data_IF_256856948893
#
_entry.id   IF_256856948893
#
_cell.length_a   1.000
_cell.length_b   1.000
_cell.length_c   1.000
_cell.angle_alpha   90.00
_cell.angle_beta   90.00
_cell.angle_gamma   90.00
#
_symmetry.space_group_name_H-M   'P 1'
#
loop_
_entity.id
_entity.type
_entity.pdbx_description
1 polymer ?
#
# COMPACT_ATOMS: atom_id res chain seq x y z
N UNK A 1 -7.11 -22.10 -10.00
CA UNK A 1 -7.89 -21.85 -8.85
C UNK A 1 -7.20 -23.11 -8.02
N UNK A 2 -7.26 -22.58 -6.70
CA UNK A 2 -6.69 -23.53 -5.79
C UNK A 2 -8.02 -23.64 -4.56
N UNK A 3 -8.80 -25.00 -4.58
CA UNK A 3 -9.79 -24.79 -3.30
C UNK A 3 -9.38 -25.98 -2.52
N UNK A 4 -9.41 -25.78 -1.43
CA UNK A 4 -9.47 -26.49 0.13
C UNK A 4 -10.50 -26.70 0.63
N UNK A 5 -10.50 -28.08 1.28
CA UNK A 5 -11.69 -28.18 2.45
C UNK A 5 -11.43 -29.61 2.46
N UNK A 6 -12.74 -29.92 3.30
CA UNK A 6 -13.01 -31.75 3.68
C UNK A 6 -14.05 -32.15 3.15
N UNK A 7 -13.89 -32.94 2.38
CA UNK A 7 -14.88 -34.02 1.99
C UNK A 7 -15.80 -34.49 3.30
N UNK A 8 -16.83 -34.50 3.37
CA UNK A 8 -18.11 -34.87 4.54
C UNK A 8 -17.32 -36.44 3.80
N UNK A 9 -17.77 -37.65 4.99
CA UNK A 9 -17.40 -38.55 5.12
C UNK A 9 -17.95 -39.55 4.53
N UNK A 10 -19.33 -39.40 4.12
CA UNK A 10 -20.24 -39.89 2.97
C UNK A 10 -19.34 -39.52 1.62
N UNK A 11 -18.78 -39.02 1.22
CA UNK A 11 -18.41 -38.96 -0.08
C UNK A 11 -16.70 -39.14 -0.66
N UNK A 12 -16.02 -39.92 1.23
CA UNK A 12 -14.76 -40.49 0.84
C UNK A 12 -14.26 -41.45 -0.47
N UNK A 13 -15.31 -41.98 -0.99
CA UNK A 13 -15.31 -42.59 -1.82
C UNK A 13 -15.62 -42.13 -3.23
N UNK A 14 -15.99 -41.26 -3.44
CA UNK A 14 -15.66 -40.38 -4.66
C UNK A 14 -14.59 -39.65 -4.64
N UNK A 15 -13.58 -39.58 -4.16
CA UNK A 15 -12.17 -39.26 -4.17
C UNK A 15 -11.49 -39.58 -5.33
N UNK A 16 -11.75 -40.57 -5.92
CA UNK A 16 -11.47 -40.90 -7.20
C UNK A 16 -12.24 -40.85 -8.45
N UNK A 17 -13.42 -39.72 -7.96
CA UNK A 17 -14.02 -39.11 -9.03
C UNK A 17 -13.99 -37.87 -9.96
N UNK A 18 -14.57 -37.97 -10.59
CA UNK A 18 -13.95 -36.89 -11.96
C UNK A 18 -14.68 -35.62 -11.05
N UNK A 19 -13.61 -34.48 -10.36
CA UNK A 19 -14.07 -33.52 -10.19
C UNK A 19 -14.66 -32.41 -10.97
N UNK A 20 -15.39 -31.71 -11.29
CA UNK A 20 -15.64 -30.20 -11.85
C UNK A 20 -15.63 -29.02 -11.00
N UNK A 21 -14.60 -28.10 -11.35
CA UNK A 21 -14.94 -26.74 -10.95
C UNK A 21 -16.12 -25.94 -11.26
N UNK A 22 -17.44 -25.85 -11.13
CA UNK A 22 -18.41 -25.10 -11.84
C UNK A 22 -18.15 -23.36 -11.99
N UNK A 23 -18.30 -22.35 -12.77
CA UNK A 23 -18.04 -20.76 -13.16
C UNK A 23 -19.43 -20.79 -13.40
N UNK A 24 -20.08 -20.48 -12.63
CA UNK A 24 -21.69 -19.81 -13.26
C UNK A 24 -22.22 -20.97 -13.37
N UNK A 25 -22.33 -21.68 -15.35
CA UNK A 25 -23.30 -22.05 -16.43
C UNK A 25 -21.76 -23.13 -16.83
N UNK A 26 -20.60 -22.66 -16.69
CA UNK A 26 -19.55 -23.05 -17.49
C UNK A 26 -18.61 -24.23 -16.12
N UNK A 27 -18.39 -25.59 -16.41
CA UNK A 27 -17.85 -26.47 -15.46
C UNK A 27 -16.12 -26.98 -16.31
N UNK A 28 -15.33 -27.00 -15.81
CA UNK A 28 -13.92 -27.53 -16.01
C UNK A 28 -13.58 -28.16 -15.28
N UNK A 29 -12.87 -29.54 -15.67
CA UNK A 29 -12.51 -30.13 -14.93
C UNK A 29 -11.35 -30.07 -13.48
N UNK A 30 -11.70 -30.41 -12.85
CA UNK A 30 -10.41 -29.94 -11.35
C UNK A 30 -9.33 -31.38 -11.10
N UNK A 31 -8.50 -31.25 -10.98
CA UNK A 31 -7.03 -32.20 -10.78
C UNK A 31 -7.15 -32.11 -9.28
N UNK A 32 -7.39 -33.09 -8.31
CA UNK A 32 -7.13 -33.43 -7.08
C UNK A 32 -5.65 -33.26 -7.22
N UNK A 33 -4.97 -32.21 -6.24
CA UNK A 33 -3.30 -32.12 -5.49
C UNK A 33 -3.08 -32.85 -4.19
N UNK A 34 -3.70 -33.17 -3.48
CA UNK A 34 -3.51 -33.97 -2.14
C UNK A 34 -5.13 -33.94 -1.63
N UNK A 35 -5.50 -35.10 -0.79
CA UNK A 35 -6.75 -35.21 0.09
C UNK A 35 -7.51 -33.60 0.28
N UNK A 36 -8.03 -33.47 -0.12
CA UNK A 36 -9.12 -31.89 0.50
C UNK A 36 -8.76 -30.94 -0.58
N UNK A 37 -7.38 -30.84 -1.56
CA UNK A 37 -7.00 -30.14 -1.96
C UNK A 37 -7.48 -30.07 -3.61
N UNK A 38 -7.97 -29.02 -4.04
CA UNK A 38 -8.33 -29.18 -5.41
C UNK A 38 -7.60 -28.32 -6.66
N UNK A 39 -7.41 -28.38 -7.60
CA UNK A 39 -6.82 -27.54 -8.42
C UNK A 39 -7.64 -27.13 -10.01
N UNK A 40 -8.01 -26.36 -10.35
CA UNK A 40 -8.70 -25.88 -11.71
C UNK A 40 -8.01 -24.96 -12.66
N UNK A 41 -8.21 -24.64 -13.67
CA UNK A 41 -8.08 -23.58 -14.19
C UNK A 41 -9.78 -22.89 -15.00
N UNK A 42 -9.34 -21.52 -14.18
CA UNK A 42 -10.82 -21.18 -14.72
C UNK A 42 -10.95 -20.64 -15.98
N UNK A 43 -11.88 -20.93 -16.53
CA UNK A 43 -11.89 -20.22 -18.12
C UNK A 43 -12.69 -19.22 -18.62
N UNK A 44 -11.95 -19.33 -19.63
CA UNK A 44 -12.21 -17.47 -20.43
C UNK A 44 -13.53 -17.36 -20.14
N UNK A 45 -14.37 -16.28 -19.18
CA UNK A 45 -15.57 -16.11 -19.06
C UNK A 45 -15.82 -14.16 -19.40
N UNK A 46 -16.69 -13.73 -19.99
CA UNK A 46 -17.03 -12.18 -19.59
C UNK A 46 -17.05 -11.69 -18.29
N UNK A 47 -16.36 -10.54 -18.16
CA UNK A 47 -16.01 -9.45 -16.84
C UNK A 47 -17.46 -9.78 -15.77
N UNK A 48 -17.57 -9.99 -14.29
CA UNK A 48 -18.87 -10.38 -13.82
C UNK A 48 -18.62 -11.33 -12.52
N UNK A 49 -19.55 -11.14 -11.53
CA UNK A 49 -19.40 -12.59 -10.48
C UNK A 49 -20.46 -13.37 -10.93
N UNK A 50 -19.63 -14.42 -10.92
CA UNK A 50 -20.10 -15.84 -11.23
C UNK A 50 -19.86 -16.76 -9.84
N UNK A 51 -21.36 -17.79 -9.95
CA UNK A 51 -21.30 -18.52 -9.21
C UNK A 51 -20.40 -19.71 -9.13
N UNK A 52 -19.60 -19.88 -7.79
CA UNK A 52 -18.47 -21.02 -7.85
C UNK A 52 -18.65 -22.11 -6.77
N UNK A 53 -18.62 -23.45 -7.44
CA UNK A 53 -18.77 -24.58 -6.57
C UNK A 53 -18.28 -25.61 -7.23
N UNK A 54 -18.13 -26.77 -6.34
CA UNK A 54 -17.40 -28.45 -6.41
C UNK A 54 -18.75 -29.12 -7.26
N UNK A 55 -18.56 -29.83 -8.42
CA UNK A 55 -19.76 -30.65 -8.78
C UNK A 55 -18.76 -32.08 -9.40
N UNK A 56 -19.88 -32.99 -9.30
CA UNK A 56 -19.57 -34.50 -9.98
C UNK A 56 -20.14 -34.68 -11.65
N UNK A 57 -21.55 -33.72 -11.59
CA UNK A 57 -22.33 -33.63 -13.15
C UNK A 57 -22.28 -32.47 -13.45
N UNK A 58 -21.45 -31.79 -12.80
CA UNK A 58 -21.41 -30.37 -13.33
C UNK A 58 -22.20 -29.45 -12.79
N UNK A 59 -23.96 -29.68 -12.29
CA UNK A 59 -25.06 -28.97 -11.96
C UNK A 59 -25.11 -29.16 -10.29
N UNK A 60 -24.69 -30.15 -9.93
CA UNK A 60 -25.42 -30.28 -8.78
C UNK A 60 -24.34 -30.02 -7.59
N UNK A 61 -24.33 -29.26 -6.37
CA UNK A 61 -23.03 -28.37 -5.70
C UNK A 61 -23.18 -29.15 -4.67
N UNK A 62 -21.74 -29.89 -4.73
CA UNK A 62 -21.07 -30.75 -3.62
C UNK A 62 -19.87 -30.07 -2.43
N UNK A 63 -19.82 -28.66 -2.71
CA UNK A 63 -19.28 -27.81 -1.87
C UNK A 63 -20.37 -26.53 -1.68
N UNK A 64 -19.62 -25.57 -0.33
CA UNK A 64 -20.40 -24.21 -0.39
C UNK A 64 -20.30 -23.98 -1.61
N UNK A 65 -21.25 -22.82 -2.29
CA UNK A 65 -21.78 -21.71 -3.42
C UNK A 65 -20.46 -20.48 -3.24
N UNK A 66 -20.16 -20.54 -3.83
CA UNK A 66 -18.99 -18.98 -3.54
C UNK A 66 -19.48 -18.22 -4.44
N UNK A 67 -18.89 -16.56 -4.48
CA UNK A 67 -18.87 -16.06 -5.90
C UNK A 67 -17.58 -16.08 -6.27
N UNK A 68 -16.89 -16.08 -7.49
CA UNK A 68 -15.72 -15.73 -8.39
C UNK A 68 -16.16 -14.54 -9.25
N UNK A 69 -15.20 -13.95 -9.44
CA UNK A 69 -15.35 -12.97 -10.06
C UNK A 69 -14.24 -12.64 -11.03
N UNK A 70 -14.99 -12.28 -12.64
CA UNK A 70 -13.22 -12.63 -13.35
C UNK A 70 -13.47 -10.64 -14.03
N UNK A 71 -12.44 -10.68 -14.21
CA UNK A 71 -11.75 -8.97 -13.96
C UNK A 71 -11.56 -9.39 -16.08
N UNK A 72 -11.97 -7.54 -16.16
CA UNK A 72 -11.90 -7.25 -17.84
C UNK A 72 -10.14 -7.85 -17.95
N UNK A 73 -9.54 -8.67 -19.01
CA UNK A 73 -8.67 -8.02 -19.77
C UNK A 73 -7.95 -7.04 -19.79
N UNK A 74 -6.94 -6.44 -19.61
CA UNK A 74 -6.60 -4.79 -20.08
C UNK A 74 -6.12 -4.70 -21.41
N UNK A 75 -7.16 -4.11 -21.86
CA UNK A 75 -7.37 -3.89 -23.61
C UNK A 75 -6.79 -2.52 -23.79
N UNK A 76 -5.78 -2.91 -24.33
CA UNK A 76 -4.83 -1.72 -25.49
C UNK A 76 -6.06 -1.65 -25.87
N UNK A 77 -6.77 -0.72 -26.36
CA UNK A 77 -7.44 0.21 -27.07
C UNK A 77 -8.63 0.34 -27.46
N UNK A 78 -9.90 1.47 -27.01
CA UNK A 78 -10.82 2.23 -28.06
C UNK A 78 -11.96 1.63 -27.41
N UNK A 79 -13.00 2.52 -27.01
CA UNK A 79 -13.87 3.20 -27.12
C UNK A 79 -15.41 2.36 -27.14
N UNK A 80 -15.81 2.28 -25.70
CA UNK A 80 -17.43 2.93 -25.74
C UNK A 80 -17.95 2.12 -24.59
N UNK A 81 -18.29 3.67 -23.68
CA UNK A 81 -20.00 3.81 -23.30
C UNK A 81 -19.98 2.72 -21.80
N UNK A 82 -19.43 2.17 -21.11
CA UNK A 82 -19.62 2.74 -19.02
C UNK A 82 -18.21 2.50 -18.41
N UNK A 83 -17.44 3.41 -18.30
CA UNK A 83 -16.33 3.36 -17.71
C UNK A 83 -16.54 2.88 -16.14
N UNK A 84 -16.00 1.50 -16.03
CA UNK A 84 -15.22 1.02 -14.87
C UNK A 84 -14.74 2.12 -14.30
N UNK A 85 -14.26 2.45 -13.22
CA UNK A 85 -13.17 3.19 -12.75
C UNK A 85 -11.83 3.16 -13.11
N UNK A 86 -11.07 4.14 -14.06
CA UNK A 86 -9.63 4.15 -14.50
C UNK A 86 -9.24 3.60 -13.65
N UNK A 87 -8.42 2.79 -13.67
CA UNK A 87 -7.20 2.72 -12.64
C UNK A 87 -6.46 3.92 -12.51
N UNK A 88 -6.56 4.80 -11.82
CA UNK A 88 -5.64 6.13 -11.72
C UNK A 88 -4.06 5.97 -11.57
N UNK A 89 -3.75 5.60 -12.56
CA UNK A 89 -2.08 5.33 -12.33
C UNK A 89 -0.97 6.69 -11.74
N UNK A 90 -1.72 7.81 -11.19
CA UNK A 90 -1.17 8.83 -10.62
C UNK A 90 -1.69 8.21 -9.09
N UNK A 91 -2.56 7.53 -8.72
CA UNK A 91 -2.92 7.40 -7.46
C UNK A 91 -1.73 6.17 -7.12
N UNK A 92 -1.61 4.87 -7.99
CA UNK A 92 -0.75 4.17 -7.75
C UNK A 92 0.68 4.77 -7.88
N UNK A 93 1.24 5.98 -9.03
CA UNK A 93 2.48 6.46 -8.21
C UNK A 93 2.29 6.68 -6.93
N UNK A 94 1.70 7.83 -6.87
CA UNK A 94 1.23 8.05 -5.09
C UNK A 94 1.28 7.20 -4.28
N UNK A 95 0.94 6.28 -4.61
CA UNK A 95 1.20 4.88 -3.37
C UNK A 95 2.34 4.49 -3.40
N UNK A 96 2.76 4.66 -4.43
CA UNK A 96 4.23 3.57 -4.06
C UNK A 96 5.42 4.91 -3.68
N UNK A 97 5.38 6.16 -4.09
CA UNK A 97 6.38 7.05 -3.46
C UNK A 97 5.54 7.21 -1.91
N UNK A 98 5.03 6.84 -1.41
CA UNK A 98 4.44 6.88 0.13
C UNK A 98 4.89 5.35 0.29
N UNK A 99 5.57 4.17 0.17
CA UNK A 99 5.78 3.15 0.36
C UNK A 99 6.97 2.94 0.38
N UNK A 100 7.76 3.92 -0.21
CA UNK A 100 9.39 4.32 -0.27
C UNK A 100 9.92 5.28 0.59
N UNK A 101 8.68 6.09 1.05
CA UNK A 101 8.99 7.30 2.39
C UNK A 101 8.73 6.58 3.20
N UNK A 102 8.05 5.34 3.39
CA UNK A 102 7.69 4.74 4.54
C UNK A 102 9.36 3.72 4.87
N UNK A 103 9.22 2.68 3.51
CA UNK A 103 10.45 2.13 3.73
C UNK A 103 11.75 2.66 4.52
N UNK A 104 12.28 4.23 3.70
CA UNK A 104 13.22 4.56 4.02
C UNK A 104 13.50 5.27 5.47
N UNK A 105 12.03 5.71 6.29
CA UNK A 105 11.59 6.26 7.20
C UNK A 105 11.88 5.23 8.62
N UNK A 106 11.40 4.18 8.32
CA UNK A 106 11.14 2.82 8.94
C UNK A 106 12.57 1.83 9.14
N UNK A 107 13.34 2.08 8.30
CA UNK A 107 14.52 1.14 8.05
C UNK A 107 15.86 2.01 8.40
N UNK A 108 15.73 3.52 8.49
CA UNK A 108 16.88 4.23 8.75
C UNK A 108 16.70 4.96 10.27
N UNK A 109 15.47 4.14 10.98
CA UNK A 109 15.23 5.23 12.38
C UNK A 109 16.57 3.98 13.37
N UNK A 110 16.90 4.47 13.85
CA UNK A 110 17.80 3.68 14.96
C UNK A 110 17.73 4.73 16.36
N UNK A 111 16.61 4.29 17.08
CA UNK A 111 16.42 4.30 18.43
C UNK A 111 17.29 3.82 19.25
N UNK A 112 18.50 3.25 18.80
CA UNK A 112 19.88 2.60 19.73
C UNK A 112 20.70 4.00 19.60
N UNK A 113 20.66 4.55 18.58
CA UNK A 113 22.27 5.47 18.30
C UNK A 113 22.01 6.99 19.70
N UNK A 114 20.79 7.07 19.53
CA UNK A 114 20.51 8.20 20.45
C UNK A 114 20.74 8.40 21.80
N UNK A 115 20.54 7.12 22.67
CA UNK A 115 21.02 7.02 23.94
C UNK A 115 22.24 7.04 24.41
N UNK A 116 23.43 6.56 22.85
CA UNK A 116 24.77 6.51 23.26
C UNK A 116 25.28 7.74 22.97
N UNK A 117 24.73 8.97 22.03
CA UNK A 117 25.30 9.88 21.57
C UNK A 117 25.59 10.95 22.52
N UNK A 118 27.05 11.44 22.57
CA UNK A 118 27.06 13.08 23.66
C UNK A 118 26.17 13.90 22.95
N UNK A 119 24.95 14.04 22.84
CA UNK A 119 24.48 15.63 22.60
C UNK A 119 25.19 16.98 23.06
N UNK A 120 25.40 17.35 22.12
CA UNK A 120 25.22 18.91 22.36
C UNK A 120 24.74 19.69 22.96
N UNK A 121 24.47 20.70 23.98
CA UNK A 121 23.70 21.71 24.85
C UNK A 121 23.03 22.53 23.50
N UNK A 122 23.65 23.20 22.70
CA UNK A 122 23.10 23.59 21.51
C UNK A 122 22.22 22.52 20.46
N UNK A 123 22.81 21.22 20.05
CA UNK A 123 21.86 20.57 19.18
C UNK A 123 20.20 20.02 20.62
N UNK A 124 20.68 19.83 21.44
CA UNK A 124 19.42 19.45 22.26
C UNK A 124 18.31 20.55 22.13
N UNK A 125 18.77 21.83 22.48
CA UNK A 125 17.70 23.19 22.39
C UNK A 125 17.17 23.04 21.07
N UNK A 126 17.68 23.37 20.51
CA UNK A 126 16.96 22.87 18.90
C UNK A 126 16.79 21.91 18.45
N UNK A 127 16.55 20.08 18.89
CA UNK A 127 15.58 19.53 18.96
C UNK A 127 14.43 19.87 19.97
N UNK A 128 14.52 20.66 20.95
CA UNK A 128 13.52 20.93 22.25
C UNK A 128 12.55 22.00 21.25
N UNK A 129 12.79 22.86 20.27
CA UNK A 129 12.30 23.54 19.63
C UNK A 129 11.91 22.85 18.62
N UNK A 130 12.08 21.77 17.90
CA UNK A 130 11.73 21.26 16.57
C UNK A 130 10.43 20.24 17.32
N UNK A 131 11.11 19.57 18.13
CA UNK A 131 9.65 18.80 18.93
C UNK A 131 8.16 19.70 19.30
N UNK A 132 8.52 20.91 19.76
CA UNK A 132 7.58 22.23 19.80
C UNK A 132 6.60 22.23 18.29
N UNK A 133 7.13 22.58 17.66
CA UNK A 133 6.78 22.51 16.11
C UNK A 133 6.06 21.58 15.61
N UNK A 134 7.11 20.52 16.05
CA UNK A 134 5.57 19.18 15.57
C UNK A 134 5.08 18.18 16.06
N UNK A 135 4.58 19.00 17.39
CA UNK A 135 3.20 18.40 18.00
C UNK A 135 2.22 17.84 17.01
N UNK A 136 1.49 16.89 16.84
CA UNK A 136 0.46 16.76 16.38
C UNK A 136 -1.03 17.66 16.60
N UNK A 137 -1.27 18.32 15.74
CA UNK A 137 -2.54 19.04 15.82
C UNK A 137 -3.33 18.68 16.50
N UNK A 138 -4.53 18.71 17.25
CA UNK A 138 -5.87 18.22 16.96
C UNK A 138 -6.81 18.29 16.00
N UNK A 139 -6.65 19.08 15.32
CA UNK A 139 -6.90 19.28 13.92
C UNK A 139 -6.81 18.50 12.55
N UNK A 140 -5.52 17.64 13.18
CA UNK A 140 -5.22 16.59 11.89
C UNK A 140 -5.94 15.69 11.85
N UNK A 141 -6.12 15.21 13.46
CA UNK A 141 -7.29 13.72 13.79
C UNK A 141 -8.84 14.15 13.92
N UNK A 142 -9.31 15.31 14.48
CA UNK A 142 -10.64 15.83 13.81
C UNK A 142 -10.67 15.60 12.22
N UNK A 143 -9.89 15.74 11.48
CA UNK A 143 -9.81 15.67 9.78
C UNK A 143 -10.24 14.80 9.72
N UNK A 144 -9.88 13.57 10.12
CA UNK A 144 -10.02 12.18 9.60
C UNK A 144 -11.48 11.65 10.21
N UNK A 145 -11.57 12.13 11.81
CA UNK A 145 -13.01 11.14 12.30
C UNK A 145 -14.21 12.37 11.25
N UNK A 146 -14.10 13.39 11.18
CA UNK A 146 -14.87 14.07 10.37
C UNK A 146 -15.37 13.60 8.97
N UNK A 147 -14.61 12.39 8.33
CA UNK A 147 -14.65 12.14 7.54
C UNK A 147 -15.41 10.12 7.17
N UNK A 148 -15.95 9.96 7.87
CA UNK A 148 -15.85 8.27 8.92
C UNK A 148 -17.52 8.52 8.61
N UNK A 149 -18.14 8.51 6.85
CA UNK A 149 -19.43 7.93 6.81
C UNK A 149 -19.46 6.96 6.00
N UNK A 150 -20.42 5.92 6.58
CA UNK A 150 -20.90 4.58 6.54
C UNK A 150 -20.54 3.63 4.85
N UNK A 151 -19.54 4.39 3.77
CA UNK A 151 -19.20 3.83 2.51
C UNK A 151 -18.12 3.03 1.91
N UNK A 152 -18.04 2.94 1.39
CA UNK A 152 -16.55 2.40 0.72
C UNK A 152 -15.83 3.27 -0.06
N UNK A 153 -16.46 4.34 -0.73
CA UNK A 153 -15.41 5.62 -0.81
C UNK A 153 -15.01 6.34 0.34
N UNK A 154 -15.95 6.46 1.51
CA UNK A 154 -15.16 7.06 2.21
C UNK A 154 -14.13 6.35 2.92
N UNK A 155 -14.04 4.97 3.32
CA UNK A 155 -13.31 4.17 3.79
C UNK A 155 -11.78 3.96 3.35
N UNK A 156 -12.01 3.74 1.54
CA UNK A 156 -10.43 3.79 1.34
C UNK A 156 -9.92 5.34 1.24
N UNK A 157 -10.81 6.64 1.34
CA UNK A 157 -10.54 8.09 1.68
C UNK A 157 -9.67 7.68 3.16
N UNK A 158 -10.30 7.49 4.16
CA UNK A 158 -10.38 7.64 5.63
C UNK A 158 -8.76 6.35 6.02
N UNK A 159 -8.67 5.34 5.11
CA UNK A 159 -7.12 4.85 4.52
C UNK A 159 -6.14 5.78 4.34
N UNK A 160 -6.36 6.50 3.21
CA UNK A 160 -5.08 7.06 2.74
C UNK A 160 -5.00 8.09 3.33
N UNK A 161 -6.08 9.01 4.51
CA UNK A 161 -6.02 9.57 5.16
C UNK A 161 -4.76 9.63 7.05
N UNK A 162 -5.39 8.21 7.20
CA UNK A 162 -4.26 7.55 8.20
C UNK A 162 -3.03 7.35 8.18
N UNK A 163 -2.63 6.90 6.73
CA UNK A 163 -1.45 6.75 5.70
C UNK A 163 -0.56 7.95 6.01
N UNK A 164 -1.41 9.01 5.65
CA UNK A 164 -0.58 10.57 5.35
C UNK A 164 0.09 10.58 6.51
N UNK A 165 -1.23 10.59 7.49
CA UNK A 165 -1.07 10.78 9.16
C UNK A 165 0.29 10.23 9.95
N UNK A 166 0.23 8.68 9.42
CA UNK A 166 1.40 8.17 9.86
C UNK A 166 2.42 8.58 9.29
N UNK A 167 2.69 8.69 8.15
CA UNK A 167 3.89 9.26 7.55
C UNK A 167 4.11 10.64 8.29
N UNK A 168 3.37 11.59 8.40
CA UNK A 168 3.72 12.70 8.98
C UNK A 168 4.23 12.85 10.06
N UNK A 169 3.85 11.79 11.18
CA UNK A 169 3.85 11.45 12.33
C UNK A 169 5.31 10.89 12.03
N UNK A 170 5.24 10.08 11.42
CA UNK A 170 7.28 9.04 11.27
C UNK A 170 7.81 10.06 11.21
N UNK A 171 7.91 10.56 10.00
CA UNK A 171 8.75 11.80 9.74
C UNK A 171 9.13 12.70 10.62
N UNK A 172 8.34 13.53 11.56
CA UNK A 172 8.90 14.20 12.23
C UNK A 172 9.78 13.43 13.44
N UNK A 173 8.90 12.12 13.77
CA UNK A 173 9.94 11.86 14.87
C UNK A 173 11.64 11.15 14.34
N UNK A 174 11.65 10.68 12.98
CA UNK A 174 12.57 10.24 12.21
C UNK A 174 13.75 11.41 11.86
N UNK A 175 12.94 12.73 12.48
CA UNK A 175 13.61 14.05 11.88
C UNK A 175 14.45 14.94 13.09
N UNK A 176 13.61 14.40 13.83
CA UNK A 176 13.98 14.50 14.89
C UNK A 176 15.35 13.86 16.03
N UNK A 177 15.10 12.26 14.93
CA UNK A 177 16.22 11.60 15.70
C UNK A 177 17.68 12.27 14.92
N UNK A 178 17.11 12.68 13.46
CA UNK A 178 18.63 13.04 12.70
C UNK A 178 19.31 14.37 13.22
N UNK A 179 18.28 14.94 13.61
CA UNK A 179 18.78 16.46 14.61
C UNK A 179 19.45 16.08 15.26
N UNK A 180 19.13 15.54 16.45
CA UNK A 180 20.10 14.92 17.24
C UNK A 180 21.23 13.97 17.50
N UNK A 181 21.38 13.38 16.16
CA UNK A 181 22.50 12.42 16.05
C UNK A 181 23.37 13.80 15.38
N UNK A 182 22.84 14.73 14.91
CA UNK A 182 23.76 15.86 14.57
C UNK A 182 24.52 15.47 12.59
N UNK A 183 23.99 14.94 12.39
CA UNK A 183 24.59 14.10 11.19
C UNK A 183 23.49 14.69 9.63
N UNK A 184 23.46 15.58 8.91
CA UNK A 184 22.47 16.02 7.85
C UNK A 184 21.87 14.79 7.30
N UNK A 185 20.91 14.70 7.14
CA UNK A 185 20.64 12.99 7.21
C UNK A 185 20.98 12.47 5.61
N UNK A 186 22.11 11.94 5.32
CA UNK A 186 22.81 12.00 3.87
C UNK A 186 21.41 10.04 3.53
N UNK A 187 20.39 9.85 3.57
CA UNK A 187 19.72 8.99 3.78
C UNK A 187 19.10 8.92 2.35
N UNK A 188 18.97 7.89 1.53
CA UNK A 188 18.61 7.72 0.24
C UNK A 188 17.55 6.44 0.57
N UNK A 189 16.81 6.53 -0.71
CA UNK A 189 16.46 5.06 -1.03
C UNK A 189 17.12 4.42 -1.85
N UNK A 190 16.44 3.09 -2.38
CA UNK A 190 16.96 2.25 -3.24
C UNK A 190 16.89 2.51 -4.52
N UNK A 191 16.50 3.71 -4.76
CA UNK A 191 16.14 5.02 -6.04
C UNK A 191 17.34 6.18 -6.40
N UNK A 192 18.17 6.01 -4.78
CA UNK A 192 19.30 7.43 -4.82
C UNK A 192 18.26 8.81 -4.19
N UNK A 193 16.59 8.06 -4.02
CA UNK A 193 16.42 9.86 -3.32
C UNK A 193 16.20 10.00 -1.92
N UNK A 194 16.50 11.01 -1.41
CA UNK A 194 16.50 11.29 -0.13
C UNK A 194 14.59 11.70 0.25
N UNK A 195 14.48 11.47 1.37
CA UNK A 195 13.26 12.23 1.99
C UNK A 195 12.14 13.43 1.76
N UNK A 196 13.51 14.42 1.10
CA UNK A 196 13.05 15.62 0.77
C UNK A 196 12.71 15.92 -0.97
N UNK A 197 13.30 14.79 -1.63
CA UNK A 197 12.48 14.25 -3.34
C UNK A 197 11.39 13.60 -2.75
N UNK A 198 11.03 12.90 -2.11
CA UNK A 198 9.93 12.20 -2.06
C UNK A 198 8.37 12.77 -1.38
N UNK A 199 9.22 13.78 -0.26
CA UNK A 199 7.60 14.47 0.26
C UNK A 199 7.96 15.54 -1.01
N UNK A 200 8.78 16.12 -2.35
CA UNK A 200 8.59 17.24 -2.88
C UNK A 200 7.53 16.81 -4.05
N UNK A 201 7.37 14.98 -4.29
CA UNK A 201 6.33 14.14 -5.48
C UNK A 201 5.54 14.18 -4.95
N UNK A 202 5.56 14.07 -3.15
CA UNK A 202 3.56 13.80 -2.78
C UNK A 202 3.25 14.92 -2.58
N UNK A 203 3.72 16.28 -3.05
CA UNK A 203 3.21 17.41 -2.29
C UNK A 203 3.04 18.03 -0.90
N UNK A 204 3.87 17.20 -0.13
CA UNK A 204 4.03 17.57 1.09
C UNK A 204 4.75 18.55 1.53
N UNK A 205 4.34 20.04 1.32
CA UNK A 205 4.93 21.13 1.90
C UNK A 205 4.93 21.53 2.78
N UNK A 206 4.22 20.95 4.14
CA UNK A 206 4.49 20.87 5.20
C UNK A 206 6.08 20.05 5.47
N UNK A 207 6.20 19.23 4.97
CA UNK A 207 7.49 18.50 5.29
C UNK A 207 8.25 19.15 4.75
N UNK A 208 9.11 20.36 3.78
CA UNK A 208 9.49 21.06 3.36
C UNK A 208 10.50 21.43 4.38
N UNK A 209 9.64 22.60 5.34
CA UNK A 209 10.31 23.64 5.94
C UNK A 209 10.70 22.37 7.27
N UNK A 210 10.29 21.24 7.75
CA UNK A 210 10.79 20.52 8.61
C UNK A 210 11.99 19.90 8.59
N UNK A 211 12.08 19.16 7.09
CA UNK A 211 13.51 18.85 6.70
C UNK A 211 14.40 20.04 6.94
N UNK A 212 14.29 21.22 6.58
CA UNK A 212 15.50 22.34 6.64
C UNK A 212 15.82 22.36 8.02
N UNK A 213 14.50 22.47 8.72
CA UNK A 213 14.52 22.87 10.22
C UNK A 213 15.02 21.66 10.56
N UNK A 214 15.33 20.66 10.74
CA UNK A 214 16.25 19.45 10.40
C UNK A 214 17.98 19.59 10.35
N UNK A 215 18.15 20.36 9.47
CA UNK A 215 19.23 20.76 9.26
C UNK A 215 19.96 19.82 7.67
N UNK A 216 18.91 19.20 6.96
CA UNK A 216 19.15 18.89 5.58
C UNK A 216 18.41 20.15 4.38
N UNK A 217 19.47 19.98 3.87
CA UNK A 217 19.79 20.70 2.38
C UNK A 217 18.78 21.06 1.87
N UNK A 218 18.42 21.91 1.48
CA UNK A 218 17.05 22.37 0.36
C UNK A 218 17.77 21.94 -1.13
N UNK A 219 19.43 22.58 -1.21
CA UNK A 219 19.66 21.52 -2.30
C UNK A 219 20.36 20.01 -2.33
N UNK A 220 20.06 19.78 -1.55
CA UNK A 220 20.26 18.03 -1.36
C UNK A 220 20.22 17.59 -2.65
N UNK A 221 21.04 16.74 -3.50
CA UNK A 221 20.61 16.20 -4.38
C UNK A 221 20.70 14.58 -4.35
N UNK A 222 19.76 14.05 -5.25
CA UNK A 222 19.74 12.65 -5.59
C UNK A 222 20.59 12.09 -6.32
N UNK A 223 20.71 10.77 -6.52
CA UNK A 223 22.12 10.39 -7.06
C UNK A 223 22.05 10.69 -8.59
N UNK A 224 20.74 10.97 -9.28
CA UNK A 224 21.17 11.60 -10.26
C UNK A 224 21.45 13.00 -10.59
N UNK A 225 22.04 13.41 -9.37
CA UNK A 225 21.89 15.06 -9.44
C UNK A 225 21.18 16.46 -9.29
N UNK A 226 19.49 15.59 -8.94
CA UNK A 226 18.19 16.09 -9.12
C UNK A 226 17.76 17.16 -7.28
N UNK A 227 17.67 17.85 -7.34
CA UNK A 227 16.64 18.52 -6.11
C UNK A 227 15.65 18.37 -6.02
N UNK A 228 14.96 18.88 -4.56
CA UNK A 228 13.49 18.72 -4.62
C UNK A 228 12.56 19.09 -5.64
N UNK A 229 13.27 20.74 -5.98
CA UNK A 229 12.77 21.33 -6.54
C UNK A 229 12.57 20.95 -8.35
N UNK A 230 13.61 20.21 -8.61
CA UNK A 230 13.73 19.52 -9.81
C UNK A 230 12.09 18.49 -10.22
N UNK A 231 12.24 17.27 -8.50
CA UNK A 231 10.82 17.22 -8.44
C UNK A 231 9.84 17.35 -8.83
N UNK A 232 9.41 18.25 -7.90
CA UNK A 232 8.48 19.37 -7.67
C UNK A 232 7.76 19.71 -9.22
N UNK A 233 8.74 20.24 -9.42
CA UNK A 233 8.39 20.46 -11.23
C UNK A 233 7.91 19.68 -11.99
N UNK A 234 8.94 18.81 -12.28
CA UNK A 234 8.40 17.58 -12.88
C UNK A 234 7.16 16.53 -12.55
N UNK A 235 7.18 16.79 -11.59
CA UNK A 235 5.56 15.88 -10.85
C UNK A 235 4.13 16.77 -10.70
N UNK A 236 4.24 18.12 -10.90
CA UNK A 236 3.21 19.53 -10.67
C UNK A 236 1.61 18.97 -10.47
#
# INVERSE_FOLDING_TARGET
>A
VLVTGCFHKSYSHLVESRILCVFGDTSVPAEMVQAGVVRCMAPPQLSGIYSFYLSFDGRVPISQIMSFEYYPAPSHSANNGISAPKFDESKWNDFEVKRRLAHLLFSTSSGVSIFTSKVSPKTLNDAKRFAQSTLLHEKDWMSLENSMELNEASFLKANVSLLDLTLKTKLQEWLLEKLIEGRGAIVRDHQGQGVIHLCAVLDYRWAIHLITEAGISIDFRDASGWTALHWAANFG
#
